data_IF_998812054898
#
_entry.id   IF_998812054898
#
_cell.length_a   1.000
_cell.length_b   1.000
_cell.length_c   1.000
_cell.angle_alpha   90.00
_cell.angle_beta   90.00
_cell.angle_gamma   90.00
#
_symmetry.space_group_name_H-M   'P 1'
#
loop_
_entity.id
_entity.type
_entity.pdbx_description
1 polymer ?
#
# COMPACT_ATOMS: atom_id res chain seq x y z
N UNK A 1 -27.65 -18.14 20.73
CA UNK A 1 -26.32 -17.38 21.25
C UNK A 1 -26.80 -15.56 20.29
N UNK A 2 -26.74 -14.68 21.01
CA UNK A 2 -26.69 -13.68 20.21
C UNK A 2 -25.19 -13.54 19.69
N UNK A 3 -25.34 -13.16 18.31
CA UNK A 3 -24.33 -12.40 17.45
C UNK A 3 -23.98 -11.07 18.19
N UNK A 4 -22.75 -11.55 18.41
CA UNK A 4 -21.81 -9.95 19.39
C UNK A 4 -21.54 -9.38 18.07
N UNK A 5 -21.80 -8.49 17.55
CA UNK A 5 -21.84 -7.14 16.75
C UNK A 5 -20.40 -6.97 16.68
N UNK A 6 -18.98 -7.08 15.71
CA UNK A 6 -17.75 -7.26 15.77
C UNK A 6 -17.13 -6.30 14.28
N UNK A 7 -16.12 -5.63 14.43
CA UNK A 7 -15.43 -4.69 13.07
C UNK A 7 -14.26 -5.51 13.69
N UNK A 8 -13.62 -5.64 12.17
CA UNK A 8 -12.26 -6.25 12.05
C UNK A 8 -11.62 -5.77 10.59
N UNK A 9 -10.59 -4.90 11.11
CA UNK A 9 -10.00 -4.25 9.76
C UNK A 9 -9.46 -5.54 8.36
N UNK A 10 -10.73 -5.13 7.13
CA UNK A 10 -10.25 -6.06 6.24
C UNK A 10 -8.51 -5.68 5.26
N UNK A 11 -8.96 -4.67 4.73
CA UNK A 11 -7.82 -4.46 4.31
C UNK A 11 -8.03 -2.90 3.83
N UNK A 12 -6.55 -2.76 3.70
CA UNK A 12 -6.75 -1.13 2.80
C UNK A 12 -6.63 -1.10 1.50
N UNK A 13 -7.22 -0.36 0.58
CA UNK A 13 -7.20 0.05 -1.12
C UNK A 13 -6.31 1.29 -1.00
N UNK A 14 -5.26 0.83 -2.52
CA UNK A 14 -4.71 2.51 -3.03
C UNK A 14 -5.46 2.26 -4.38
N UNK A 15 -5.42 3.30 -5.12
CA UNK A 15 -6.02 3.22 -6.63
C UNK A 15 -4.09 3.29 -7.25
N UNK A 16 -4.29 3.07 -8.41
CA UNK A 16 -3.19 2.69 -9.90
C UNK A 16 -3.29 2.71 -10.71
N UNK A 17 -2.68 3.47 -11.76
CA UNK A 17 -2.74 3.45 -13.30
C UNK A 17 -2.91 2.01 -13.68
N UNK A 18 -1.37 1.36 -13.30
CA UNK A 18 -1.01 0.31 -13.79
C UNK A 18 -0.95 -0.91 -12.85
N UNK A 19 -1.42 -2.20 -13.08
CA UNK A 19 -1.06 -2.97 -12.03
C UNK A 19 0.23 -3.69 -11.74
N UNK A 20 0.80 -4.47 -13.12
CA UNK A 20 2.34 -4.46 -13.19
C UNK A 20 3.05 -3.75 -12.66
N UNK A 21 3.10 -2.43 -13.07
CA UNK A 21 3.95 -1.79 -12.66
C UNK A 21 4.15 -1.28 -11.13
N UNK A 22 2.80 -1.08 -10.42
CA UNK A 22 2.43 -1.43 -9.50
C UNK A 22 3.46 -2.59 -8.56
N UNK A 23 3.03 -3.46 -9.07
CA UNK A 23 3.11 -5.06 -8.57
C UNK A 23 4.89 -4.77 -8.62
N UNK A 24 5.82 -4.39 -9.12
CA UNK A 24 7.18 -4.31 -8.87
C UNK A 24 7.84 -3.57 -7.97
N UNK A 25 6.66 -2.58 -7.35
CA UNK A 25 6.88 -1.98 -5.82
C UNK A 25 6.16 -2.96 -4.79
N UNK A 26 4.97 -3.02 -4.74
CA UNK A 26 4.58 -3.79 -3.75
C UNK A 26 4.63 -5.45 -3.54
N UNK A 27 4.94 -6.26 -4.67
CA UNK A 27 5.17 -7.61 -4.50
C UNK A 27 6.78 -7.66 -4.33
N UNK A 28 7.38 -7.04 -5.47
CA UNK A 28 8.64 -7.22 -5.58
C UNK A 28 9.91 -6.41 -4.61
N UNK A 29 9.54 -5.37 -4.10
CA UNK A 29 9.86 -4.50 -3.22
C UNK A 29 9.75 -4.55 -2.31
N UNK A 30 8.46 -4.46 -1.94
CA UNK A 30 7.97 -4.24 -0.24
C UNK A 30 7.52 -6.13 0.17
N UNK A 31 7.67 -7.08 -0.78
CA UNK A 31 7.27 -8.31 -0.41
C UNK A 31 6.15 -8.87 -0.33
N UNK A 32 4.73 -8.08 -0.77
CA UNK A 32 3.37 -8.90 -0.57
C UNK A 32 3.25 -9.80 -1.68
N UNK A 33 2.40 -10.92 -1.50
CA UNK A 33 2.25 -12.28 -2.11
C UNK A 33 1.02 -11.38 -2.59
N UNK A 34 0.10 -12.01 -4.10
CA UNK A 34 -0.72 -11.91 -4.89
C UNK A 34 -1.57 -12.87 -4.29
N UNK A 35 -2.74 -12.75 -4.08
CA UNK A 35 -3.28 -14.02 -3.38
C UNK A 35 -4.71 -14.06 -4.35
N UNK A 36 -5.16 -12.96 -5.55
CA UNK A 36 -6.02 -12.74 -5.82
C UNK A 36 -5.85 -11.80 -7.12
N UNK A 37 -6.30 -12.01 -8.56
CA UNK A 37 -6.52 -10.82 -9.52
C UNK A 37 -7.35 -10.93 -10.58
N UNK A 38 -8.47 -10.10 -10.92
CA UNK A 38 -9.91 -9.61 -11.15
C UNK A 38 -9.28 -9.06 -12.47
N UNK A 39 -9.69 -9.09 -13.84
CA UNK A 39 -9.66 -7.52 -15.02
C UNK A 39 -10.86 -7.02 -14.72
N UNK A 40 -11.46 -6.52 -15.51
CA UNK A 40 -12.32 -5.51 -15.69
C UNK A 40 -13.79 -6.35 -15.20
N UNK A 41 -14.56 -5.48 -14.74
CA UNK A 41 -15.76 -5.94 -13.87
C UNK A 41 -16.56 -4.54 -13.87
N UNK A 42 -17.21 -4.71 -15.15
CA UNK A 42 -18.54 -3.60 -15.43
C UNK A 42 -19.27 -2.85 -13.71
N UNK A 43 -19.84 -4.24 -13.25
CA UNK A 43 -20.80 -4.45 -12.33
C UNK A 43 -20.07 -3.90 -10.87
N UNK A 44 -19.05 -3.84 -10.78
CA UNK A 44 -17.78 -3.80 -9.70
C UNK A 44 -18.11 -2.00 -8.94
N UNK A 45 -18.81 -2.45 -7.52
CA UNK A 45 -18.92 -1.25 -6.56
C UNK A 45 -18.01 -0.43 -6.36
N UNK A 46 -16.76 -0.66 -6.86
CA UNK A 46 -15.59 0.23 -6.70
C UNK A 46 -15.73 1.66 -7.64
N UNK A 47 -16.45 1.15 -8.63
CA UNK A 47 -16.81 2.48 -9.84
C UNK A 47 -17.94 3.66 -9.21
N UNK A 48 -18.71 2.82 -8.56
CA UNK A 48 -19.61 4.09 -7.58
C UNK A 48 -19.35 4.93 -6.43
N UNK A 49 -17.68 4.07 -6.12
CA UNK A 49 -17.89 4.64 -4.50
C UNK A 49 -16.21 4.91 -4.72
N UNK A 50 -15.52 5.03 -5.83
CA UNK A 50 -14.62 5.80 -6.24
C UNK A 50 -14.90 6.73 -7.33
N UNK A 51 -15.81 6.73 -7.98
CA UNK A 51 -16.22 8.07 -8.64
C UNK A 51 -15.76 7.38 -10.09
N UNK A 52 -15.60 6.55 -10.41
CA UNK A 52 -14.52 6.16 -12.02
C UNK A 52 -15.76 6.15 -12.78
N UNK A 53 -14.82 7.49 -13.99
CA UNK A 53 -16.03 7.75 -15.04
C UNK A 53 -16.14 6.57 -15.79
N UNK A 54 -17.30 6.57 -17.17
CA UNK A 54 -17.44 5.45 -17.76
C UNK A 54 -15.98 5.85 -18.88
N UNK A 55 -16.05 4.41 -19.21
CA UNK A 55 -14.88 4.22 -19.95
C UNK A 55 -13.91 3.98 -20.00
N UNK A 56 -13.56 4.05 -18.61
CA UNK A 56 -12.54 3.57 -17.57
C UNK A 56 -13.13 1.87 -17.95
N UNK A 57 -11.58 1.41 -17.59
CA UNK A 57 -11.41 -0.18 -17.62
C UNK A 57 -10.47 -0.29 -16.15
N UNK A 58 -11.50 -1.40 -15.42
CA UNK A 58 -10.73 -1.67 -13.83
C UNK A 58 -10.42 -2.69 -14.09
N UNK A 59 -8.87 -2.74 -13.10
CA UNK A 59 -8.26 -4.03 -12.37
C UNK A 59 -8.01 -4.11 -10.68
N UNK A 60 -8.04 -5.33 -10.48
CA UNK A 60 -8.32 -5.62 -9.34
C UNK A 60 -6.97 -6.66 -8.54
N UNK A 61 -6.76 -6.48 -7.46
CA UNK A 61 -5.16 -7.54 -6.50
C UNK A 61 -5.73 -7.30 -5.21
N UNK A 62 -5.53 -8.58 -4.63
CA UNK A 62 -5.29 -8.54 -3.29
C UNK A 62 -4.12 -9.06 -3.07
N UNK A 63 -3.39 -8.71 -1.72
CA UNK A 63 -2.25 -8.96 -1.22
C UNK A 63 -1.99 -8.64 -0.16
N UNK A 64 -1.17 -10.34 0.64
CA UNK A 64 -0.77 -10.63 1.83
C UNK A 64 0.07 -10.44 2.26
N UNK A 65 0.76 -10.31 3.26
CA UNK A 65 1.93 -10.58 3.81
C UNK A 65 1.43 -11.74 4.95
N UNK A 66 2.75 -12.30 5.15
CA UNK A 66 3.08 -13.51 6.13
C UNK A 66 2.07 -13.16 7.68
N UNK A 67 1.47 -14.34 7.83
CA UNK A 67 0.13 -13.95 8.71
C UNK A 67 -1.46 -12.90 8.49
N UNK A 68 -1.05 -12.22 7.20
CA UNK A 68 -2.33 -10.90 7.18
C UNK A 68 -3.09 -11.13 5.80
N UNK A 69 -3.53 -12.05 5.65
CA UNK A 69 -4.42 -12.85 4.49
C UNK A 69 -4.96 -11.27 3.89
N UNK A 70 -4.77 -11.10 2.59
CA UNK A 70 -5.58 -9.97 1.91
C UNK A 70 -5.80 -8.55 2.78
N UNK A 71 -4.40 -8.25 3.28
CA UNK A 71 -4.31 -7.23 4.15
C UNK A 71 -4.65 -6.12 3.18
N UNK A 72 -4.19 -6.51 2.04
CA UNK A 72 -3.94 -4.93 0.60
C UNK A 72 -4.67 -4.70 -0.64
N UNK A 73 -5.28 -4.41 -1.08
CA UNK A 73 -5.81 -4.32 -2.08
C UNK A 73 -5.33 -3.31 -3.31
N UNK A 74 -4.81 -3.61 -4.13
CA UNK A 74 -4.56 -2.53 -4.98
C UNK A 74 -5.98 -2.64 -6.53
N UNK A 75 -6.46 -1.49 -6.85
CA UNK A 75 -7.33 -1.49 -8.06
C UNK A 75 -7.09 -0.43 -9.03
N UNK A 76 -6.77 -0.77 -9.73
CA UNK A 76 -6.06 -0.25 -11.69
C UNK A 76 -7.45 0.33 -11.88
N UNK A 77 -7.17 1.32 -12.44
CA UNK A 77 -7.75 2.45 -13.40
C UNK A 77 -7.40 2.83 -14.64
N UNK A 78 -7.38 2.41 -15.61
CA UNK A 78 -7.24 2.15 -16.99
C UNK A 78 -7.84 3.28 -18.25
N UNK A 79 -7.03 3.60 -18.85
CA UNK A 79 -8.50 4.11 -20.31
C UNK A 79 -8.42 5.93 -19.62
N UNK A 80 -8.08 5.94 -18.44
CA UNK A 80 -8.26 8.01 -17.92
C UNK A 80 -7.00 8.05 -17.44
N UNK A 81 -6.65 9.69 -17.49
CA UNK A 81 -5.49 10.16 -16.52
C UNK A 81 -5.80 10.22 -15.20
N UNK A 82 -5.08 9.54 -14.15
CA UNK A 82 -5.55 9.97 -12.60
C UNK A 82 -4.80 11.42 -12.98
N UNK A 83 -5.64 12.19 -11.61
CA UNK A 83 -5.41 13.78 -11.35
C UNK A 83 -4.46 13.15 -10.43
N UNK A 84 -3.09 14.17 -9.83
CA UNK A 84 -2.70 14.15 -9.01
C UNK A 84 -3.17 14.49 -7.62
N UNK A 85 -2.47 13.90 -6.99
CA UNK A 85 -3.05 13.81 -5.34
C UNK A 85 -3.09 14.76 -4.58
N UNK A 86 -4.05 15.63 -3.79
CA UNK A 86 -4.02 16.75 -3.58
C UNK A 86 -2.60 16.78 -2.57
N UNK A 87 -2.27 17.72 -2.08
CA UNK A 87 -1.35 17.58 -0.81
C UNK A 87 -2.60 18.47 0.19
N UNK A 88 -2.23 18.46 1.73
CA UNK A 88 -1.53 17.40 1.95
C UNK A 88 -1.96 16.39 1.82
N UNK A 89 -1.54 15.18 1.50
CA UNK A 89 -1.65 13.63 1.73
C UNK A 89 -2.83 13.55 2.95
N UNK A 90 -3.83 12.61 2.30
CA UNK A 90 -4.92 12.42 3.47
C UNK A 90 -4.99 11.09 3.84
N UNK A 91 -4.05 10.03 3.27
CA UNK A 91 -4.06 8.32 3.79
C UNK A 91 -2.42 7.86 3.52
N UNK A 92 -2.03 7.01 4.27
CA UNK A 92 -1.08 6.09 3.89
C UNK A 92 -1.33 4.93 4.59
N UNK A 93 -0.32 3.87 3.96
CA UNK A 93 -0.08 2.60 4.99
C UNK A 93 1.16 2.96 5.79
N UNK A 94 0.73 2.17 6.62
CA UNK A 94 2.41 1.98 7.39
C UNK A 94 2.58 0.36 7.75
N UNK A 95 4.07 0.49 7.10
CA UNK A 95 4.69 -1.39 7.04
C UNK A 95 5.75 -1.36 8.44
N UNK A 96 6.04 -2.37 9.00
CA UNK A 96 7.00 -2.83 9.69
C UNK A 96 7.77 -3.63 8.86
N UNK A 97 8.75 -3.20 8.81
CA UNK A 97 10.05 -4.14 7.61
C UNK A 97 11.05 -4.24 8.39
N UNK A 98 11.79 -5.79 8.79
CA UNK A 98 13.09 -6.15 8.67
C UNK A 98 13.93 -5.35 8.32
N UNK A 99 13.96 -5.13 7.15
CA UNK A 99 14.93 -4.86 6.27
C UNK A 99 14.44 -3.60 5.60
N UNK A 100 14.76 -2.25 6.41
CA UNK A 100 14.51 -0.98 5.52
C UNK A 100 15.34 -0.81 4.74
N UNK A 101 16.80 -1.32 4.41
CA UNK A 101 17.82 -0.55 4.19
C UNK A 101 17.62 -1.23 2.23
N UNK A 102 17.20 -2.57 2.21
CA UNK A 102 17.02 -2.81 0.70
C UNK A 102 15.89 -2.72 0.78
N UNK A 103 14.79 -2.44 1.39
CA UNK A 103 13.38 -1.63 0.67
C UNK A 103 13.58 -0.33 -0.24
N UNK A 104 14.85 0.47 0.84
CA UNK A 104 14.81 1.66 0.36
C UNK A 104 15.75 1.83 -0.82
N UNK A 105 16.82 0.89 -0.82
CA UNK A 105 17.73 0.69 -2.48
C UNK A 105 16.71 0.13 -3.21
N UNK A 106 16.07 -0.98 -3.24
CA UNK A 106 15.40 -1.47 -4.24
C UNK A 106 14.24 -0.03 -4.97
N UNK A 107 13.55 0.53 -4.09
CA UNK A 107 12.79 1.65 -4.46
C UNK A 107 13.31 2.91 -5.60
N UNK A 108 14.24 3.33 -4.47
CA UNK A 108 15.45 4.22 -5.37
C UNK A 108 15.86 3.46 -6.69
N UNK A 109 15.80 2.40 -7.15
CA UNK A 109 16.09 1.50 -8.08
C UNK A 109 15.11 1.63 -9.79
N UNK A 110 14.22 2.06 -8.37
CA UNK A 110 12.87 1.64 -9.36
C UNK A 110 12.38 3.14 -10.18
N UNK A 111 13.13 4.34 -9.61
CA UNK A 111 13.08 5.92 -9.68
C UNK A 111 12.06 6.49 -9.06
N UNK A 112 11.45 5.73 -7.77
CA UNK A 112 10.78 6.10 -6.78
C UNK A 112 11.45 6.80 -5.54
N UNK A 113 10.33 7.79 -5.46
CA UNK A 113 10.37 8.78 -4.63
C UNK A 113 10.50 8.41 -2.60
N UNK A 114 11.75 9.13 -2.61
CA UNK A 114 11.95 8.08 -0.85
C UNK A 114 12.30 9.55 -0.01
N UNK A 115 11.58 9.78 1.20
CA UNK A 115 11.93 10.69 1.72
C UNK A 115 12.95 10.52 2.90
N UNK A 116 13.41 11.69 3.38
CA UNK A 116 14.92 11.17 4.27
C UNK A 116 14.24 10.84 5.69
N UNK A 117 14.71 9.87 5.86
CA UNK A 117 14.84 9.30 7.39
C UNK A 117 14.64 9.59 8.48
N UNK A 118 13.61 9.37 9.51
CA UNK A 118 13.68 10.05 10.65
C UNK A 118 13.60 8.87 11.68
N UNK A 119 14.39 9.49 12.87
CA UNK A 119 14.53 8.52 13.41
C UNK A 119 13.44 8.45 14.46
N UNK A 120 12.50 6.87 14.92
CA UNK A 120 11.37 7.16 15.34
C UNK A 120 11.70 6.49 17.23
N UNK A 121 11.20 7.65 17.93
CA UNK A 121 11.55 7.15 19.31
C UNK A 121 10.09 6.73 20.17
N UNK A 122 10.08 5.57 20.57
CA UNK A 122 8.86 5.10 20.72
C UNK A 122 8.57 5.47 22.71
N UNK A 123 7.72 5.24 23.21
CA UNK A 123 7.00 5.86 24.35
C UNK A 123 7.80 4.61 25.65
N UNK A 124 7.87 3.56 24.95
CA UNK A 124 8.64 3.05 25.84
C UNK A 124 10.48 2.80 25.74
N UNK A 125 10.66 4.00 25.08
CA UNK A 125 12.46 4.28 24.88
C UNK A 125 13.00 3.21 23.90
N UNK A 126 12.45 2.76 22.95
CA UNK A 126 12.95 2.24 21.77
C UNK A 126 13.19 3.40 20.59
N UNK A 127 14.23 3.14 20.00
CA UNK A 127 14.60 4.03 18.84
C UNK A 127 14.89 3.11 17.36
N UNK A 128 13.55 3.47 16.61
CA UNK A 128 13.53 2.94 15.72
C UNK A 128 13.83 3.85 14.29
N UNK A 129 13.50 3.34 12.92
CA UNK A 129 13.34 4.25 11.59
C UNK A 129 12.46 4.22 11.43
N UNK A 130 11.93 5.68 10.47
CA UNK A 130 10.48 5.79 10.05
C UNK A 130 10.83 6.64 9.08
N UNK A 131 10.81 5.80 7.66
CA UNK A 131 10.60 6.74 5.86
C UNK A 131 9.73 6.55 4.97
N UNK A 132 9.26 7.69 4.21
CA UNK A 132 8.15 7.55 3.72
C UNK A 132 8.58 7.20 2.21
N UNK A 133 7.75 6.16 1.65
CA UNK A 133 7.83 5.83 -0.15
C UNK A 133 7.16 5.97 -0.65
N UNK A 134 6.72 6.88 -1.84
CA UNK A 134 5.81 7.16 -2.70
C UNK A 134 5.37 6.04 -3.81
N UNK A 135 4.99 5.74 -3.89
CA UNK A 135 4.53 4.56 -5.03
C UNK A 135 4.40 5.67 -6.73
N UNK A 136 4.14 4.77 -7.62
CA UNK A 136 4.28 5.24 -8.80
C UNK A 136 2.88 6.51 -9.06
N UNK A 137 2.21 6.06 -8.58
CA UNK A 137 0.50 6.41 -8.48
C UNK A 137 0.10 7.56 -7.33
N UNK A 138 1.49 7.90 -6.68
CA UNK A 138 1.68 9.30 -5.50
C UNK A 138 0.79 8.49 -4.36
N UNK A 139 0.96 7.31 -4.20
CA UNK A 139 0.42 7.07 -2.73
C UNK A 139 1.60 6.81 -2.27
N UNK A 140 0.92 6.79 -0.72
CA UNK A 140 2.24 7.31 0.52
C UNK A 140 2.40 5.60 1.23
N UNK A 141 3.37 5.22 1.26
CA UNK A 141 3.96 3.86 2.28
C UNK A 141 4.49 4.72 3.20
N UNK A 142 4.53 4.44 4.38
CA UNK A 142 5.97 4.44 5.40
C UNK A 142 6.18 2.67 5.88
N UNK A 143 7.44 2.85 6.16
CA UNK A 143 7.93 1.80 6.24
C UNK A 143 8.66 2.51 7.61
N UNK A 144 8.90 1.00 8.75
CA UNK A 144 9.20 1.28 9.75
C UNK A 144 9.85 0.07 10.01
N UNK A 145 11.45 0.38 11.14
CA UNK A 145 11.60 -0.72 11.94
C UNK A 145 11.92 -0.11 13.08
N UNK A 146 11.61 -0.74 14.46
CA UNK A 146 11.63 -0.88 16.13
C UNK A 146 12.72 -2.14 16.34
N UNK A 147 13.73 -1.99 16.52
CA UNK A 147 14.38 -2.91 16.86
C UNK A 147 13.67 -3.89 18.18
N UNK A 148 13.74 -4.91 18.33
CA UNK A 148 13.11 -5.79 19.64
C UNK A 148 14.13 -5.07 20.81
N UNK A 149 13.60 -4.81 21.90
CA UNK A 149 13.94 -4.34 23.46
C UNK A 149 14.93 -5.45 23.68
N UNK A 150 16.23 -5.41 23.67
CA UNK A 150 17.29 -6.02 24.64
C UNK A 150 16.70 -6.49 25.80
N UNK A 151 16.69 -7.91 25.38
CA UNK A 151 16.35 -8.23 27.03
C UNK A 151 17.34 -8.49 27.92
#
# INVERSE_FOLDING_TARGET
>A
MSDTAFVRFQRANFVVSDLDRALTFYRDVLGFSVEYRLGHKPESYSISVFEIPQGAELGFVTLSTPGQVRVMALTEIKGIDLAPVPHPRRSAIVLDMSDPDTVIGDARALGLQVYDEEVLHTNDGRVGREIGIVDFDDNLVVIYNIPAACA
#
